data_IF_560637403434
#
_entry.id   IF_560637403434
#
_cell.length_a   1.000
_cell.length_b   1.000
_cell.length_c   1.000
_cell.angle_alpha   90.00
_cell.angle_beta   90.00
_cell.angle_gamma   90.00
#
_symmetry.space_group_name_H-M   'P 1'
#
loop_
_entity.id
_entity.type
_entity.pdbx_description
1 polymer ?
#
# COMPACT_ATOMS: atom_id res chain seq x y z
N UNK A 1 -24.06 15.86 -19.09
CA UNK A 1 -23.93 14.44 -18.83
C UNK A 1 -22.23 14.35 -18.43
N UNK A 2 -21.96 13.78 -17.24
CA UNK A 2 -20.46 14.01 -16.98
C UNK A 2 -20.35 12.54 -17.94
N UNK A 3 -18.41 12.39 -18.04
CA UNK A 3 -17.98 11.59 -19.08
C UNK A 3 -18.11 10.16 -18.51
N UNK A 4 -18.14 9.40 -19.31
CA UNK A 4 -18.39 7.68 -18.53
C UNK A 4 -16.50 7.56 -18.14
N UNK A 5 -16.88 6.47 -16.93
CA UNK A 5 -15.70 6.25 -16.25
C UNK A 5 -14.89 5.87 -17.37
N UNK A 6 -13.63 5.95 -17.05
CA UNK A 6 -12.25 5.04 -17.73
C UNK A 6 -12.13 3.92 -16.84
N UNK A 7 -12.91 2.59 -17.33
CA UNK A 7 -12.72 1.56 -17.02
C UNK A 7 -11.34 1.06 -17.78
N UNK A 8 -10.35 0.41 -16.93
CA UNK A 8 -9.04 -0.16 -17.92
C UNK A 8 -9.09 -1.57 -18.21
N UNK A 9 -9.84 -1.69 -19.36
CA UNK A 9 -9.87 -3.13 -19.82
C UNK A 9 -9.32 -4.23 -20.27
N UNK A 10 -7.92 -3.94 -20.02
CA UNK A 10 -6.95 -4.63 -20.40
C UNK A 10 -5.49 -4.87 -19.53
N UNK A 11 -4.81 -6.15 -19.92
CA UNK A 11 -3.74 -6.09 -18.80
C UNK A 11 -2.71 -5.28 -18.63
N UNK A 12 -2.82 -4.54 -17.38
CA UNK A 12 -1.74 -3.66 -16.91
C UNK A 12 -0.48 -3.90 -16.98
N UNK A 13 0.49 -3.50 -17.66
CA UNK A 13 1.69 -4.19 -17.75
C UNK A 13 2.37 -3.59 -15.84
N UNK A 14 2.93 -4.22 -15.46
CA UNK A 14 3.10 -3.85 -13.93
C UNK A 14 2.56 -3.53 -12.79
N UNK A 15 1.23 -4.04 -12.68
CA UNK A 15 0.25 -3.74 -11.99
C UNK A 15 0.65 -4.38 -10.57
N UNK A 16 1.34 -6.02 -10.88
CA UNK A 16 1.75 -6.53 -9.98
C UNK A 16 2.72 -5.60 -8.88
N UNK A 17 3.37 -4.29 -9.27
CA UNK A 17 4.07 -3.57 -8.38
C UNK A 17 3.64 -2.91 -7.19
N UNK A 18 2.34 -2.55 -7.66
CA UNK A 18 1.70 -1.95 -6.86
C UNK A 18 0.53 -2.49 -6.18
N UNK A 19 0.38 -4.29 -6.82
CA UNK A 19 -0.67 -4.73 -5.75
C UNK A 19 0.39 -5.72 -4.85
N UNK A 20 1.54 -5.66 -4.79
CA UNK A 20 2.74 -5.97 -3.97
C UNK A 20 2.94 -5.04 -2.87
N UNK A 21 2.91 -3.86 -3.10
CA UNK A 21 3.01 -2.64 -2.07
C UNK A 21 1.62 -2.81 -1.31
N UNK A 22 0.48 -3.36 -1.46
CA UNK A 22 -0.82 -3.21 -0.99
C UNK A 22 -0.41 -4.87 -0.18
N UNK A 23 0.03 -5.82 -0.56
CA UNK A 23 0.30 -6.42 0.30
C UNK A 23 1.14 -6.73 0.85
N UNK A 24 2.01 -5.81 1.18
CA UNK A 24 2.93 -5.83 2.57
C UNK A 24 2.24 -5.23 3.35
N UNK A 25 1.72 -3.68 2.94
CA UNK A 25 1.11 -3.04 3.78
C UNK A 25 -0.34 -3.76 4.14
N UNK A 26 -0.77 -4.75 3.59
CA UNK A 26 -2.07 -5.64 4.09
C UNK A 26 -1.24 -6.39 5.59
N UNK A 27 -0.51 -7.20 5.51
CA UNK A 27 0.46 -7.58 6.07
C UNK A 27 0.55 -7.24 7.65
N UNK A 28 0.84 -5.97 7.75
CA UNK A 28 0.68 -5.15 8.85
C UNK A 28 -0.89 -5.34 9.65
N UNK A 29 -0.76 -5.76 11.04
CA UNK A 29 -1.93 -5.86 11.26
C UNK A 29 -3.02 -4.35 11.69
N UNK A 30 -1.93 -3.43 11.68
CA UNK A 30 -2.91 -2.23 12.50
C UNK A 30 -3.25 -1.28 11.28
N UNK A 31 -2.90 -2.09 9.73
CA UNK A 31 -3.65 -1.30 8.23
C UNK A 31 -4.48 -2.40 8.03
N UNK A 32 -5.12 -3.58 8.65
CA UNK A 32 -6.08 -3.72 8.57
C UNK A 32 -7.82 -3.18 8.25
N UNK A 33 -7.98 -2.36 9.00
CA UNK A 33 -8.52 -1.27 9.51
C UNK A 33 -8.10 0.25 9.72
N UNK A 34 -8.98 0.64 8.79
CA UNK A 34 -8.59 2.70 8.86
C UNK A 34 -8.76 2.86 10.35
N UNK A 35 -8.04 2.72 11.55
CA UNK A 35 -8.48 3.31 13.05
C UNK A 35 -8.02 4.86 13.24
N UNK A 36 -7.56 4.98 12.32
CA UNK A 36 -6.60 6.33 12.61
C UNK A 36 -7.54 7.82 12.55
N UNK A 37 -7.87 8.71 13.23
CA UNK A 37 -8.36 9.33 13.11
C UNK A 37 -7.73 10.98 12.32
N UNK A 38 -6.61 10.47 11.84
CA UNK A 38 -5.88 12.12 11.05
C UNK A 38 -4.94 11.26 10.42
N UNK A 39 -5.04 12.02 9.53
CA UNK A 39 -4.37 11.62 8.22
C UNK A 39 -2.87 11.24 8.39
N UNK A 40 -2.57 12.53 9.15
CA UNK A 40 -1.09 12.41 9.25
C UNK A 40 -0.39 11.43 9.94
N UNK A 41 -1.39 10.71 11.05
CA UNK A 41 -1.14 9.10 11.98
C UNK A 41 -1.04 7.94 10.94
N UNK A 42 -1.88 8.17 9.79
CA UNK A 42 -1.71 6.40 8.99
C UNK A 42 -0.82 7.17 7.91
N UNK A 43 -0.58 8.38 7.45
CA UNK A 43 1.02 8.63 6.58
C UNK A 43 2.28 7.93 7.10
N UNK A 44 2.31 8.71 8.53
CA UNK A 44 3.31 8.07 9.28
C UNK A 44 3.60 6.63 9.42
N UNK A 45 2.21 5.60 9.94
CA UNK A 45 2.21 4.22 9.90
C UNK A 45 2.65 3.41 8.26
N UNK A 46 1.91 4.55 7.64
CA UNK A 46 2.88 3.96 6.05
C UNK A 46 4.14 4.11 5.83
N UNK A 47 5.16 5.01 6.18
CA UNK A 47 6.61 5.14 6.37
C UNK A 47 6.96 3.97 7.44
N UNK A 48 6.69 4.12 8.73
CA UNK A 48 6.83 2.85 9.51
C UNK A 48 6.67 1.67 9.16
N UNK A 49 5.77 1.12 8.44
CA UNK A 49 5.36 -0.26 7.43
C UNK A 49 6.46 -0.24 6.71
N UNK A 50 6.73 0.45 5.73
CA UNK A 50 7.59 0.32 4.98
C UNK A 50 9.60 0.39 5.30
N UNK A 51 9.76 0.86 6.23
CA UNK A 51 11.08 1.10 7.02
C UNK A 51 10.99 -0.45 7.30
N UNK A 52 9.95 -0.55 8.15
CA UNK A 52 10.11 -2.11 8.92
C UNK A 52 10.82 -3.18 7.77
N UNK A 53 9.87 -2.87 6.75
CA UNK A 53 9.78 -4.35 5.45
C UNK A 53 11.49 -4.14 5.02
N UNK A 54 12.16 -2.45 4.88
CA UNK A 54 13.52 -2.83 4.15
C UNK A 54 14.48 -2.91 5.86
N UNK A 55 14.03 -2.50 6.77
CA UNK A 55 15.38 -3.47 7.34
C UNK A 55 15.05 -4.93 7.76
N UNK A 56 13.75 -5.36 7.35
CA UNK A 56 13.83 -7.05 7.68
C UNK A 56 14.49 -7.87 6.17
N UNK A 57 14.75 -7.01 4.98
CA UNK A 57 15.63 -7.16 3.77
C UNK A 57 17.40 -6.96 4.14
N UNK A 58 17.28 -5.80 4.89
CA UNK A 58 19.01 -5.44 5.02
C UNK A 58 19.57 -6.40 6.12
N UNK A 59 18.42 -6.96 7.43
CA UNK A 59 19.06 -8.10 8.18
C UNK A 59 19.03 -9.32 7.46
N UNK A 60 18.65 -10.07 6.03
CA UNK A 60 18.26 -10.85 5.55
C UNK A 60 19.42 -11.31 4.53
N UNK A 61 19.77 -10.44 3.97
CA UNK A 61 20.92 -10.48 3.02
C UNK A 61 22.14 -10.54 3.92
#
# INVERSE_FOLDING_TARGET
MAPAPKVFLGVLPRRWVVERTFAWLCQNRRFSRDYERLCTTGEALIYAAMGRLMLRRLARN
#
